data_IF_132065665843
#
_entry.id   IF_132065665843
#
_cell.length_a   1.000
_cell.length_b   1.000
_cell.length_c   1.000
_cell.angle_alpha   90.00
_cell.angle_beta   90.00
_cell.angle_gamma   90.00
#
_symmetry.space_group_name_H-M   'P 1'
#
loop_
_entity.id
_entity.type
_entity.pdbx_description
1 polymer ?
#
# COMPACT_ATOMS: atom_id res chain seq x y z
N UNK A 1 53.28 15.63 -18.15
CA UNK A 1 53.31 14.01 -18.30
C UNK A 1 53.43 14.00 -16.63
N UNK A 2 51.48 14.59 -16.30
CA UNK A 2 50.18 13.15 -16.11
C UNK A 2 50.51 12.29 -14.94
N UNK A 3 49.72 12.69 -13.99
CA UNK A 3 48.87 11.75 -14.22
C UNK A 3 48.09 12.38 -12.63
N UNK A 4 46.29 12.69 -13.38
CA UNK A 4 45.27 12.87 -12.73
C UNK A 4 44.67 12.14 -12.26
N UNK A 5 44.75 11.58 -10.64
CA UNK A 5 43.48 10.63 -10.19
C UNK A 5 42.06 10.83 -10.98
N UNK A 6 41.54 10.83 -12.06
CA UNK A 6 40.28 11.36 -12.08
C UNK A 6 39.55 9.78 -11.56
N UNK A 7 38.76 10.38 -10.31
CA UNK A 7 37.84 9.78 -9.63
C UNK A 7 36.43 9.47 -10.41
N UNK A 8 36.43 8.05 -11.15
CA UNK A 8 34.94 8.01 -11.97
C UNK A 8 34.24 8.10 -11.13
N UNK A 9 33.19 8.89 -11.52
CA UNK A 9 31.57 9.46 -11.08
C UNK A 9 31.01 7.79 -10.17
N UNK A 10 30.74 7.79 -9.33
CA UNK A 10 30.34 6.55 -8.67
C UNK A 10 28.72 6.83 -9.45
N UNK A 11 27.94 5.61 -9.53
CA UNK A 11 26.81 5.71 -10.31
C UNK A 11 26.05 6.18 -9.13
N UNK A 12 24.91 6.59 -9.83
CA UNK A 12 23.59 7.46 -9.50
C UNK A 12 22.95 6.58 -8.53
N UNK A 13 23.73 6.48 -7.22
CA UNK A 13 22.87 5.99 -5.87
C UNK A 13 21.21 6.43 -5.70
N UNK A 14 20.44 6.31 -6.30
CA UNK A 14 18.90 6.63 -6.78
C UNK A 14 18.44 5.71 -6.20
N UNK A 15 17.56 4.70 -5.20
CA UNK A 15 16.96 4.03 -4.60
C UNK A 15 15.55 4.00 -5.88
N UNK A 16 15.33 4.67 -6.49
CA UNK A 16 14.62 4.94 -7.67
C UNK A 16 13.18 5.66 -6.38
N UNK A 17 13.40 6.19 -5.75
CA UNK A 17 12.54 6.37 -4.41
C UNK A 17 11.60 7.39 -4.85
N UNK A 18 10.40 7.49 -4.94
CA UNK A 18 9.48 9.29 -5.09
C UNK A 18 8.35 9.28 -4.12
N UNK A 19 8.98 10.66 -3.82
CA UNK A 19 7.48 11.00 -2.87
C UNK A 19 6.27 11.68 -3.71
N UNK A 20 5.38 10.93 -2.89
CA UNK A 20 4.00 10.61 -3.44
C UNK A 20 2.92 11.16 -2.72
N UNK A 21 1.78 11.46 -3.07
CA UNK A 21 0.53 11.83 -2.90
C UNK A 21 -0.29 10.47 -2.91
N UNK A 22 -1.15 10.05 -1.94
CA UNK A 22 -1.78 8.71 -2.08
C UNK A 22 -3.17 8.97 -1.56
N UNK A 23 -4.00 8.88 -2.36
CA UNK A 23 -5.12 9.49 -2.08
C UNK A 23 -6.25 7.76 -2.22
N UNK A 24 -6.37 7.70 -0.80
CA UNK A 24 -7.41 6.71 -0.13
C UNK A 24 -8.88 6.55 -0.36
N UNK A 25 -9.59 5.65 -1.03
CA UNK A 25 -11.26 6.08 -1.49
C UNK A 25 -11.39 4.53 -1.01
N UNK A 26 -12.27 3.87 -0.29
CA UNK A 26 -13.22 2.97 0.42
C UNK A 26 -14.59 3.02 0.27
N UNK A 27 -14.78 1.59 0.34
CA UNK A 27 -16.60 1.58 0.36
C UNK A 27 -16.75 0.56 1.23
N UNK A 28 -17.66 0.04 1.96
CA UNK A 28 -17.72 -0.60 3.19
C UNK A 28 -19.46 -0.68 2.84
N UNK A 29 -19.34 -2.42 2.05
CA UNK A 29 -20.81 -2.79 2.30
C UNK A 29 -22.30 -1.53 1.71
N UNK A 30 -21.10 -1.09 0.39
CA UNK A 30 -21.94 -0.12 -0.30
C UNK A 30 -21.98 1.45 0.01
N UNK A 31 -21.26 1.90 1.73
CA UNK A 31 -21.38 2.84 2.05
C UNK A 31 -19.80 3.42 2.05
N UNK A 32 -19.95 4.72 1.40
CA UNK A 32 -18.35 5.16 1.00
C UNK A 32 -17.81 5.70 2.45
N UNK A 33 -16.73 5.40 3.10
CA UNK A 33 -16.11 6.21 3.83
C UNK A 33 -15.33 7.66 3.19
N UNK A 34 -15.36 8.88 3.85
CA UNK A 34 -14.39 9.60 3.19
C UNK A 34 -13.40 9.61 2.64
N UNK A 35 -13.21 9.92 1.85
CA UNK A 35 -11.59 10.23 0.91
C UNK A 35 -10.86 10.95 1.73
N UNK A 36 -9.46 9.87 2.11
CA UNK A 36 -8.23 10.14 2.44
C UNK A 36 -7.59 11.13 1.90
N UNK A 37 -6.22 11.36 2.40
CA UNK A 37 -5.21 11.92 1.35
C UNK A 37 -3.82 11.55 2.35
N UNK A 38 -2.88 11.21 2.35
CA UNK A 38 -1.53 11.17 2.63
C UNK A 38 -0.34 11.42 1.60
N UNK A 39 0.64 11.94 2.52
CA UNK A 39 1.84 11.90 1.65
C UNK A 39 2.72 10.73 2.15
N UNK A 40 3.40 10.22 0.99
CA UNK A 40 4.07 9.02 1.64
C UNK A 40 5.18 9.02 0.55
N UNK A 41 5.38 7.49 0.38
CA UNK A 41 7.34 7.49 -0.64
C UNK A 41 6.72 5.57 -1.71
N UNK A 42 6.97 6.20 -2.94
CA UNK A 42 6.75 5.08 -3.57
C UNK A 42 8.50 4.67 -3.69
N UNK A 43 8.67 3.33 -3.83
CA UNK A 43 10.23 2.38 -3.87
C UNK A 43 9.48 1.19 -4.49
N UNK A 44 10.38 1.16 -5.93
CA UNK A 44 10.05 0.85 -6.85
C UNK A 44 11.63 -0.67 -6.35
N UNK A 45 11.44 -1.86 -6.60
CA UNK A 45 12.64 -2.57 -6.11
C UNK A 45 12.14 -3.80 -7.41
N UNK A 46 12.72 -3.51 -8.66
CA UNK A 46 12.69 -4.96 -9.57
C UNK A 46 11.15 -4.96 -9.90
N UNK A 47 10.58 -6.33 -9.86
CA UNK A 47 9.09 -5.92 -10.38
C UNK A 47 8.81 -5.81 -9.13
N UNK A 48 8.85 -5.63 -7.91
CA UNK A 48 8.07 -5.10 -6.91
C UNK A 48 7.91 -3.87 -6.53
N UNK A 49 6.86 -3.31 -6.24
CA UNK A 49 6.30 -1.82 -5.81
C UNK A 49 6.34 -1.39 -4.21
N UNK A 50 6.48 -0.97 -3.44
CA UNK A 50 6.61 -0.56 -1.66
C UNK A 50 6.29 0.61 -2.05
N UNK A 51 4.84 0.70 -1.38
CA UNK A 51 4.20 2.45 -0.99
C UNK A 51 4.14 2.32 0.38
N UNK A 52 4.98 3.99 1.13
CA UNK A 52 4.34 3.41 2.67
C UNK A 52 4.03 5.21 3.16
N UNK A 53 3.22 4.95 3.76
CA UNK A 53 2.65 6.25 4.37
C UNK A 53 2.51 6.19 5.94
N UNK A 54 2.20 7.42 6.40
CA UNK A 54 1.73 7.16 7.87
C UNK A 54 0.41 7.73 7.76
N UNK A 55 -0.40 7.12 8.58
CA UNK A 55 -1.60 6.93 8.99
C UNK A 55 -2.30 7.74 10.60
N UNK A 56 -3.22 8.59 10.57
CA UNK A 56 -3.49 9.04 11.65
C UNK A 56 -4.93 8.14 12.42
N UNK A 57 -4.35 7.35 13.22
CA UNK A 57 -5.71 6.57 13.52
C UNK A 57 -6.59 7.50 15.28
N UNK A 58 -7.50 8.21 15.04
CA UNK A 58 -7.91 8.88 16.03
C UNK A 58 -8.00 8.46 17.38
N UNK A 59 -8.28 6.77 17.03
CA UNK A 59 -8.40 5.67 18.38
C UNK A 59 -7.26 5.08 18.61
N UNK A 60 -6.38 4.71 17.66
CA UNK A 60 -4.98 4.38 17.95
C UNK A 60 -3.83 4.99 18.08
N UNK A 61 -3.52 5.99 17.70
CA UNK A 61 -2.60 7.18 17.22
C UNK A 61 -1.98 6.60 15.65
N UNK A 62 -0.51 6.97 15.76
CA UNK A 62 0.13 7.24 14.95
C UNK A 62 0.40 5.33 14.26
N UNK A 63 -0.48 5.00 12.92
CA UNK A 63 -0.14 3.72 12.38
C UNK A 63 0.85 3.94 10.94
N UNK A 64 2.11 3.23 11.13
CA UNK A 64 2.69 3.08 9.64
C UNK A 64 2.18 1.72 9.00
N UNK A 65 2.04 2.41 7.50
CA UNK A 65 1.11 1.68 6.34
C UNK A 65 2.43 1.19 5.31
N UNK A 66 2.48 -0.19 5.31
CA UNK A 66 3.29 -0.40 3.82
C UNK A 66 2.63 -1.21 2.96
N UNK A 67 2.71 -1.04 1.41
CA UNK A 67 2.05 -1.92 0.90
C UNK A 67 2.52 -1.73 -0.20
N UNK A 68 2.88 -3.88 -0.30
CA UNK A 68 3.37 -4.03 -1.46
C UNK A 68 3.06 -4.35 -2.40
N UNK A 69 3.03 -4.14 -3.56
CA UNK A 69 2.70 -5.14 -4.96
C UNK A 69 3.85 -6.00 -5.79
N UNK A 70 3.60 -7.09 -5.61
CA UNK A 70 5.10 -7.98 -6.53
C UNK A 70 4.53 -8.39 -8.04
N UNK A 71 3.37 -7.83 -8.21
CA UNK A 71 2.86 -8.31 -9.42
C UNK A 71 1.51 -9.32 -9.79
N UNK A 72 1.48 -9.81 -8.27
CA UNK A 72 0.58 -11.32 -8.55
C UNK A 72 -0.49 -11.07 -7.15
N UNK A 73 0.10 -10.39 -5.81
CA UNK A 73 -0.34 -10.24 -4.77
C UNK A 73 -0.19 -8.74 -4.11
N UNK A 74 -0.99 -8.22 -3.43
CA UNK A 74 -0.68 -7.05 -2.63
C UNK A 74 -1.08 -7.39 -0.92
N UNK A 75 0.17 -6.60 -0.37
CA UNK A 75 0.63 -7.31 0.91
C UNK A 75 0.05 -5.55 1.67
N UNK A 76 -1.02 -5.52 2.64
CA UNK A 76 -0.53 -4.25 3.34
C UNK A 76 -0.66 -5.12 4.77
N UNK A 77 0.47 -4.37 5.31
CA UNK A 77 1.02 -4.28 6.73
C UNK A 77 1.03 -3.16 7.40
N UNK A 78 0.37 -3.25 8.54
CA UNK A 78 -0.06 -1.88 9.63
C UNK A 78 1.22 -1.98 10.81
N UNK A 79 1.65 -1.50 11.35
CA UNK A 79 2.47 -1.05 12.22
C UNK A 79 2.07 0.19 13.79
N UNK A 80 2.45 0.17 14.93
CA UNK A 80 2.01 1.29 15.19
C UNK A 80 1.01 0.96 16.19
N UNK A 81 -0.07 1.92 16.65
CA UNK A 81 -1.22 1.79 17.12
C UNK A 81 -2.17 0.75 16.80
N UNK A 82 -1.70 0.37 15.62
CA UNK A 82 -2.28 -1.49 15.09
C UNK A 82 -1.58 -1.92 14.24
N UNK A 83 -1.32 -3.04 15.08
CA UNK A 83 -0.12 -4.13 13.91
C UNK A 83 -1.58 -4.96 13.41
N UNK A 84 -1.00 -4.94 11.87
CA UNK A 84 -1.89 -5.64 10.87
C UNK A 84 -1.88 -6.30 9.78
N UNK A 85 -1.43 -7.46 9.48
CA UNK A 85 -0.89 -8.10 8.41
C UNK A 85 -2.36 -8.21 7.23
N UNK A 86 -2.31 -8.17 6.25
CA UNK A 86 -3.30 -8.81 5.50
C UNK A 86 -2.57 -8.89 3.99
N UNK A 87 -3.18 -10.09 3.06
CA UNK A 87 -2.46 -9.95 1.81
C UNK A 87 -4.02 -10.72 0.64
N UNK A 88 -3.65 -10.01 -0.30
CA UNK A 88 -4.84 -9.73 -1.47
C UNK A 88 -4.34 -10.69 -2.72
N UNK A 89 -4.81 -11.99 -3.29
CA UNK A 89 -4.85 -12.22 -4.71
C UNK A 89 -6.32 -12.80 -5.17
N UNK A 90 -6.08 -11.96 -6.13
CA UNK A 90 -7.55 -12.19 -7.45
C UNK A 90 -7.96 -13.65 -7.25
N UNK A 91 -9.64 -13.96 -6.62
CA UNK A 91 -9.80 -15.25 -6.66
C UNK A 91 -9.33 -16.26 -5.35
N UNK A 92 -8.91 -15.43 -4.32
CA UNK A 92 -8.10 -16.38 -3.09
C UNK A 92 -8.34 -15.94 -1.74
N UNK A 93 -8.45 -17.07 -1.22
CA UNK A 93 -8.61 -16.75 0.37
C UNK A 93 -7.08 -16.63 0.85
N UNK A 94 -6.95 -15.35 2.09
CA UNK A 94 -5.67 -15.23 2.72
C UNK A 94 -5.61 -14.85 4.02
N UNK A 95 -5.20 -16.10 4.72
CA UNK A 95 -5.12 -15.55 6.34
C UNK A 95 -4.63 -14.30 6.85
N UNK A 96 -4.88 -13.82 7.81
CA UNK A 96 -4.38 -12.16 8.08
C UNK A 96 -4.47 -12.59 9.71
N UNK A 97 -3.98 -11.15 10.21
CA UNK A 97 -4.25 -10.74 11.86
C UNK A 97 -4.07 -9.38 11.72
N UNK A 98 -5.21 -8.99 13.44
CA UNK A 98 -5.33 -7.75 13.24
C UNK A 98 -5.32 -8.02 14.99
N UNK A 99 -4.10 -6.54 15.33
CA UNK A 99 -3.99 -6.59 17.03
C UNK A 99 -4.31 -5.02 16.83
N UNK A 100 -4.74 -4.69 18.16
CA UNK A 100 -4.47 -3.30 18.46
C UNK A 100 -4.39 -3.39 20.10
N UNK A 101 -4.71 -2.06 20.87
CA UNK A 101 -4.48 -2.10 22.60
C UNK A 101 -6.02 -3.26 23.40
N UNK A 102 -7.04 -3.21 22.15
CA UNK A 102 -8.03 -3.89 22.54
C UNK A 102 -8.44 -5.19 21.98
N UNK A 103 -7.83 -5.50 21.17
CA UNK A 103 -8.51 -6.25 20.46
C UNK A 103 -7.21 -7.20 19.72
N UNK A 104 -7.29 -8.27 19.42
CA UNK A 104 -6.10 -9.12 18.80
C UNK A 104 -7.28 -10.44 18.13
N UNK A 105 -7.05 -10.60 16.44
CA UNK A 105 -8.09 -11.66 16.42
C UNK A 105 -7.03 -12.23 14.82
N UNK A 106 -7.16 -13.26 14.90
CA UNK A 106 -7.06 -14.09 12.89
C UNK A 106 -8.14 -13.35 12.31
N UNK A 107 -7.98 -12.96 10.60
CA UNK A 107 -9.22 -12.94 9.75
C UNK A 107 -8.69 -13.72 8.77
N UNK A 108 -9.29 -13.85 7.55
CA UNK A 108 -9.16 -14.14 5.91
C UNK A 108 -9.65 -13.11 5.65
N UNK A 109 -9.04 -12.65 4.14
CA UNK A 109 -9.63 -11.72 3.48
C UNK A 109 -9.72 -12.62 2.13
N UNK A 110 -11.02 -12.93 1.68
CA UNK A 110 -11.33 -13.33 0.45
C UNK A 110 -11.09 -12.47 -0.59
N UNK A 111 -10.59 -12.89 -1.93
CA UNK A 111 -10.30 -11.48 -3.04
C UNK A 111 -10.88 -11.88 -3.97
N UNK A 112 -12.13 -10.81 -4.19
CA UNK A 112 -12.61 -11.09 -5.37
C UNK A 112 -12.07 -10.32 -6.68
N UNK A 113 -11.57 -9.38 -6.33
CA UNK A 113 -11.13 -8.04 -7.73
C UNK A 113 -9.46 -7.71 -6.99
N UNK A 114 -8.99 -8.02 -7.89
CA UNK A 114 -7.61 -6.70 -7.22
C UNK A 114 -6.58 -6.80 -8.78
N UNK A 115 -7.16 -5.04 -9.13
CA UNK A 115 -6.05 -4.48 -10.42
C UNK A 115 -5.14 -3.45 -9.85
N UNK A 116 -4.31 -3.40 -11.00
CA UNK A 116 -3.46 -2.66 -11.02
C UNK A 116 -3.28 -1.74 -12.48
N UNK A 117 -3.39 -0.47 -12.54
CA UNK A 117 -3.08 0.75 -13.32
C UNK A 117 -2.31 1.54 -13.58
N UNK A 118 -1.07 1.91 -14.12
CA UNK A 118 0.28 2.33 -14.32
C UNK A 118 -0.19 3.42 -15.57
N UNK A 119 0.53 4.44 -15.47
CA UNK A 119 0.72 5.07 -16.82
C UNK A 119 0.79 4.50 -18.05
N UNK A 120 0.51 4.58 -18.57
CA UNK A 120 1.05 4.14 -20.57
C UNK A 120 2.29 4.85 -20.96
N UNK A 121 2.64 5.75 -20.15
CA UNK A 121 3.83 6.84 -21.17
C UNK A 121 4.86 6.86 -20.75
N UNK A 122 5.84 5.63 -20.11
CA UNK A 122 6.72 4.77 -19.73
C UNK A 122 7.13 5.40 -18.21
N UNK A 123 6.07 5.63 -17.56
CA UNK A 123 6.12 6.04 -15.92
C UNK A 123 5.82 5.13 -15.30
N UNK A 124 6.28 5.06 -13.44
CA UNK A 124 5.06 4.06 -13.27
C UNK A 124 3.96 5.20 -12.57
N UNK A 125 3.92 6.23 -12.29
CA UNK A 125 2.52 7.32 -11.97
C UNK A 125 2.39 8.15 -12.96
N UNK A 126 0.98 8.31 -13.05
CA UNK A 126 -0.29 7.94 -11.51
C UNK A 126 -0.42 5.91 -11.23
N UNK A 127 -0.21 5.66 -10.30
CA UNK A 127 -0.29 4.22 -10.13
C UNK A 127 -1.76 4.63 -9.03
N UNK A 128 -2.37 3.20 -9.69
CA UNK A 128 -3.76 3.14 -9.00
C UNK A 128 -4.10 1.33 -8.58
N UNK A 129 -4.00 1.17 -7.35
CA UNK A 129 -4.30 0.08 -6.93
C UNK A 129 -5.66 -0.61 -6.73
N UNK A 130 -6.62 -1.21 -7.16
CA UNK A 130 -7.84 -1.28 -7.11
C UNK A 130 -7.88 -2.73 -6.53
N UNK A 131 -8.94 -3.11 -5.31
CA UNK A 131 -9.15 -4.41 -4.79
C UNK A 131 -10.48 -4.45 -4.20
N UNK A 132 -11.34 -5.75 -3.91
CA UNK A 132 -12.51 -5.91 -3.21
C UNK A 132 -12.05 -6.92 -3.02
N UNK A 133 -12.65 -7.67 -1.40
CA UNK A 133 -12.89 -8.14 -0.45
C UNK A 133 -13.66 -8.38 0.11
N UNK A 134 -14.05 -10.15 0.68
CA UNK A 134 -14.69 -9.83 1.49
C UNK A 134 -13.84 -10.74 3.07
N UNK A 135 -13.99 -9.69 4.25
CA UNK A 135 -13.14 -10.14 5.48
C UNK A 135 -14.37 -11.09 6.67
N UNK A 136 -13.78 -12.06 6.64
CA UNK A 136 -14.07 -12.81 7.60
C UNK A 136 -13.40 -12.74 8.97
N UNK A 137 -13.81 -12.72 10.23
CA UNK A 137 -13.29 -13.29 11.17
C UNK A 137 -13.95 -14.59 11.92
N UNK A 138 -13.19 -15.33 12.43
CA UNK A 138 -13.67 -16.57 12.75
C UNK A 138 -14.36 -17.13 11.11
N UNK A 139 -15.95 -17.52 11.51
CA UNK A 139 -16.46 -18.17 10.72
C UNK A 139 -17.82 -17.37 10.08
N UNK A 140 -17.83 -15.75 10.85
CA UNK A 140 -18.44 -15.26 10.13
C UNK A 140 -18.34 -13.90 9.29
N UNK A 141 -18.87 -13.38 8.26
CA UNK A 141 -18.94 -12.80 7.46
C UNK A 141 -18.72 -11.28 8.49
N UNK A 142 -17.30 -10.44 8.22
CA UNK A 142 -17.43 -9.03 9.23
C UNK A 142 -18.05 -7.86 8.05
N UNK A 143 -17.63 -7.98 6.74
CA UNK A 143 -18.34 -7.30 5.78
C UNK A 143 -17.42 -7.30 4.09
N UNK A 144 -17.76 -7.06 3.32
CA UNK A 144 -17.32 -6.92 2.24
C UNK A 144 -16.75 -5.27 1.39
N UNK A 145 -15.54 -4.73 1.26
CA UNK A 145 -14.72 -3.70 1.44
C UNK A 145 -14.71 -3.95 0.01
N UNK A 146 -14.31 -2.48 -0.48
CA UNK A 146 -14.03 -2.13 -1.99
C UNK A 146 -12.77 -1.15 -1.69
N UNK A 147 -11.70 -1.39 -1.76
CA UNK A 147 -10.20 -0.20 -1.89
C UNK A 147 -9.77 0.58 -2.98
N UNK A 148 -9.55 1.82 -3.09
CA UNK A 148 -8.81 2.26 -4.37
C UNK A 148 -7.88 3.03 -3.85
N UNK A 149 -6.51 2.88 -4.04
CA UNK A 149 -5.16 3.67 -4.05
C UNK A 149 -5.47 4.21 -5.00
N UNK A 150 -4.60 5.93 -5.27
CA UNK A 150 -4.36 6.34 -6.31
C UNK A 150 -3.17 7.25 -5.81
N UNK A 151 -1.98 6.82 -6.63
CA UNK A 151 -0.60 7.32 -5.80
C UNK A 151 0.00 8.39 -7.41
N UNK A 152 0.26 9.39 -6.73
CA UNK A 152 1.25 10.23 -8.22
C UNK A 152 2.19 11.26 -6.97
N UNK A 153 2.59 11.77 -8.08
CA UNK A 153 4.23 12.29 -7.77
C UNK A 153 3.63 13.28 -6.25
N UNK A 154 4.24 14.02 -5.43
CA UNK A 154 4.05 14.97 -5.03
C UNK A 154 4.47 15.97 -4.98
N UNK A 155 2.78 16.74 -5.57
CA UNK A 155 3.10 18.46 -6.24
C UNK A 155 3.51 19.41 -5.22
N UNK A 156 4.84 19.69 -5.88
CA UNK A 156 5.45 20.64 -4.72
C UNK A 156 3.91 22.26 -4.84
N UNK A 157 3.43 22.40 -4.00
CA UNK A 157 2.99 23.73 -4.47
C UNK A 157 3.76 24.89 -3.61
#
# INVERSE_FOLDING_TARGET
MEQWNEEAPSPPQGDGRREVTITVSSTQDGQPAPVVKHVGVLIPKGRTLYIRYEEQDELHGSVRTMIRWNGEELTLTRRGGVESDQTFAAGQARGGRYNSAHLSFPLVTETEDLSVTMASDEGLLPLTLGWTYRLRMEDQLSGRFQLRLTIQEANQS
#
